data_IF_693162611308
#
_entry.id   IF_693162611308
#
_cell.length_a   1.000
_cell.length_b   1.000
_cell.length_c   1.000
_cell.angle_alpha   90.00
_cell.angle_beta   90.00
_cell.angle_gamma   90.00
#
_symmetry.space_group_name_H-M   'P 1'
#
loop_
_entity.id
_entity.type
_entity.pdbx_description
1 polymer ?
#
# COMPACT_ATOMS: atom_id res chain seq x y z
N UNK A 1 12.45 -8.41 8.55
CA UNK A 1 11.40 -7.00 7.92
C UNK A 1 12.12 -6.76 6.75
N UNK A 2 11.57 -6.97 5.20
CA UNK A 2 12.28 -5.88 4.23
C UNK A 2 12.03 -4.38 4.61
N UNK A 3 12.72 -3.91 3.76
CA UNK A 3 12.34 -2.17 3.66
C UNK A 3 12.49 -2.04 2.67
N UNK A 4 11.32 -1.13 1.87
CA UNK A 4 11.13 -0.25 1.11
C UNK A 4 10.95 1.05 0.77
N UNK A 5 10.87 1.69 0.26
CA UNK A 5 10.74 3.00 -0.20
C UNK A 5 9.53 3.47 -0.77
N UNK A 6 8.64 4.43 -0.60
CA UNK A 6 7.69 4.95 -1.11
C UNK A 6 8.32 5.67 -2.11
N UNK A 7 8.03 6.02 -3.48
CA UNK A 7 8.07 7.02 -4.46
C UNK A 7 7.96 8.32 -4.07
N UNK A 8 8.48 9.30 -4.00
CA UNK A 8 7.56 10.55 -4.35
C UNK A 8 7.14 10.52 -5.83
N UNK A 9 5.73 11.36 -5.53
CA UNK A 9 4.78 11.62 -6.98
C UNK A 9 6.07 12.86 -7.71
N UNK A 10 6.34 12.72 -8.77
CA UNK A 10 6.74 13.31 -9.39
C UNK A 10 5.84 14.90 -10.27
N UNK A 11 6.25 16.27 -9.65
CA UNK A 11 5.93 17.01 -10.13
C UNK A 11 6.62 17.88 -11.33
N UNK A 12 7.67 17.54 -11.39
CA UNK A 12 8.39 18.28 -12.57
C UNK A 12 7.65 18.07 -13.98
N UNK A 13 8.62 18.82 -15.12
CA UNK A 13 8.35 18.27 -16.58
C UNK A 13 8.25 17.47 -17.00
N UNK A 14 8.93 16.39 -16.70
CA UNK A 14 9.24 14.70 -17.26
C UNK A 14 9.31 13.68 -15.93
N UNK A 15 7.47 13.58 -15.36
CA UNK A 15 7.25 13.22 -14.35
C UNK A 15 7.64 11.41 -14.87
N UNK A 16 7.65 10.77 -15.69
CA UNK A 16 8.11 9.60 -16.30
C UNK A 16 9.70 9.24 -16.22
N UNK A 17 10.07 9.92 -16.44
CA UNK A 17 11.67 10.21 -16.66
C UNK A 17 12.26 10.31 -14.84
N UNK A 18 11.26 11.15 -14.05
CA UNK A 18 11.94 11.13 -12.64
C UNK A 18 11.45 10.22 -12.19
N UNK A 19 10.33 9.25 -12.05
CA UNK A 19 9.70 8.24 -11.56
C UNK A 19 10.99 7.41 -11.72
N UNK A 20 11.73 7.28 -12.59
CA UNK A 20 12.07 6.16 -13.27
C UNK A 20 13.33 6.29 -12.63
N UNK A 21 14.12 7.40 -12.05
CA UNK A 21 15.06 7.67 -11.61
C UNK A 21 15.34 7.77 -10.33
N UNK A 22 13.86 7.72 -9.75
CA UNK A 22 13.61 7.73 -8.41
C UNK A 22 13.80 5.67 -7.83
N UNK A 23 12.99 5.10 -8.88
CA UNK A 23 12.98 3.44 -9.16
C UNK A 23 14.30 3.29 -8.70
N UNK A 24 15.24 3.63 -10.00
CA UNK A 24 16.59 3.14 -10.07
C UNK A 24 17.53 3.49 -8.97
N UNK A 25 17.18 4.48 -8.34
CA UNK A 25 17.71 5.35 -6.91
C UNK A 25 17.73 4.27 -5.52
N UNK A 26 15.92 3.78 -5.66
CA UNK A 26 15.37 2.85 -4.64
C UNK A 26 16.23 1.56 -4.72
N UNK A 27 16.69 1.50 -6.23
CA UNK A 27 17.35 -0.28 -6.40
C UNK A 27 18.48 -0.30 -5.88
N UNK A 28 19.20 0.81 -6.78
CA UNK A 28 21.03 0.86 -6.25
C UNK A 28 21.42 1.38 -4.81
N UNK A 29 20.43 1.78 -4.39
CA UNK A 29 20.72 1.86 -2.56
C UNK A 29 19.89 0.39 -1.62
N UNK A 30 19.35 -0.30 -2.40
CA UNK A 30 19.30 -1.77 -2.33
C UNK A 30 17.74 -1.96 -1.75
N UNK A 31 17.11 -1.10 -1.76
CA UNK A 31 15.60 -1.43 -1.68
C UNK A 31 14.96 -2.78 -2.06
N UNK A 32 14.38 -3.38 -1.14
CA UNK A 32 13.34 -4.61 -1.70
C UNK A 32 12.27 -4.04 -2.27
N UNK A 33 11.76 -3.01 -2.15
CA UNK A 33 10.29 -2.65 -2.78
C UNK A 33 10.31 -1.48 -3.43
N UNK A 34 9.51 -1.12 -4.24
CA UNK A 34 9.35 0.74 -4.13
C UNK A 34 8.20 0.82 -4.59
N UNK A 35 7.17 2.02 -3.63
CA UNK A 35 5.96 1.67 -3.93
C UNK A 35 5.32 3.08 -4.00
N UNK A 36 4.16 3.39 -4.72
CA UNK A 36 3.44 4.19 -5.76
C UNK A 36 2.12 4.08 -5.19
N UNK A 37 1.53 5.27 -4.50
CA UNK A 37 0.35 5.82 -4.33
C UNK A 37 -0.80 5.83 -5.83
N UNK A 38 -1.90 5.66 -5.68
CA UNK A 38 -2.82 6.14 -6.43
C UNK A 38 -4.04 7.37 -6.17
N UNK A 39 -3.64 8.10 -6.21
CA UNK A 39 -4.69 9.33 -5.94
C UNK A 39 -5.12 10.10 -7.13
N UNK A 40 -4.17 11.52 -7.32
CA UNK A 40 -4.77 12.66 -8.18
C UNK A 40 -3.80 12.86 -9.12
N UNK A 41 -3.05 12.14 -8.96
CA UNK A 41 -1.22 12.68 -10.68
C UNK A 41 -1.62 11.41 -10.54
N UNK A 42 -0.29 10.71 -11.07
CA UNK A 42 0.03 9.83 -11.90
C UNK A 42 -1.07 8.33 -11.68
N UNK A 43 -1.43 7.80 -13.17
CA UNK A 43 -1.81 6.12 -12.89
C UNK A 43 -1.21 5.26 -12.51
N UNK A 44 -1.17 5.01 -11.16
CA UNK A 44 0.21 4.04 -10.47
C UNK A 44 0.70 3.11 -11.48
N UNK A 45 -0.21 2.13 -12.16
CA UNK A 45 0.03 0.88 -12.73
C UNK A 45 0.31 1.38 -14.12
N UNK A 46 0.39 2.37 -15.16
CA UNK A 46 0.33 2.88 -16.60
C UNK A 46 2.13 3.51 -15.95
N UNK A 47 2.10 4.15 -14.63
CA UNK A 47 3.66 5.08 -14.86
C UNK A 47 4.64 4.07 -13.99
N UNK A 48 4.17 3.06 -13.36
CA UNK A 48 5.13 1.54 -13.27
C UNK A 48 5.74 0.25 -14.33
N UNK A 49 4.03 0.26 -15.09
CA UNK A 49 5.36 -0.01 -16.09
C UNK A 49 5.47 0.67 -16.92
N UNK A 50 5.42 1.83 -17.10
CA UNK A 50 6.25 2.55 -18.26
C UNK A 50 7.76 2.53 -17.88
N UNK A 51 8.11 3.43 -16.52
CA UNK A 51 8.75 3.82 -15.63
C UNK A 51 10.05 2.33 -15.09
N UNK A 52 8.92 1.71 -14.47
CA UNK A 52 9.66 0.58 -14.44
C UNK A 52 10.21 -0.74 -15.01
N UNK A 53 9.80 -0.59 -15.97
CA UNK A 53 9.96 -1.64 -17.13
C UNK A 53 11.54 -1.35 -17.32
N UNK A 54 12.32 -0.15 -17.77
CA UNK A 54 13.66 0.57 -17.80
C UNK A 54 14.37 0.06 -16.75
N UNK A 55 13.98 -0.54 -15.39
CA UNK A 55 14.49 -0.64 -13.96
C UNK A 55 14.22 -2.01 -13.66
N UNK A 56 14.89 -2.88 -14.37
CA UNK A 56 14.99 -4.00 -13.35
C UNK A 56 15.70 -4.59 -12.30
N UNK A 57 14.81 -5.23 -11.50
CA UNK A 57 16.18 -5.73 -9.94
C UNK A 57 15.24 -4.91 -8.58
N UNK A 58 13.64 -4.50 -8.86
CA UNK A 58 13.53 -3.65 -7.66
C UNK A 58 11.81 -4.72 -7.85
N UNK A 59 11.36 -5.07 -6.65
CA UNK A 59 9.71 -5.05 -6.35
C UNK A 59 9.16 -3.65 -6.55
N UNK A 60 8.00 -3.89 -7.52
CA UNK A 60 7.19 -2.38 -7.49
C UNK A 60 5.47 -3.05 -6.84
N UNK A 61 5.04 -2.13 -5.82
CA UNK A 61 3.78 -2.07 -5.37
C UNK A 61 2.92 -0.88 -5.60
N UNK A 62 1.66 -1.35 -5.69
CA UNK A 62 0.37 -0.22 -5.66
C UNK A 62 0.23 0.00 -4.26
N UNK A 63 0.03 1.51 -3.54
CA UNK A 63 -0.55 1.72 -2.17
C UNK A 63 -1.45 2.68 -2.29
N UNK A 64 -2.39 2.87 -3.11
CA UNK A 64 -3.26 1.60 -3.38
C UNK A 64 -3.83 2.05 -5.05
N UNK A 65 -4.32 0.89 -5.43
CA UNK A 65 -5.07 1.43 -6.91
C UNK A 65 -6.44 1.12 -6.02
N UNK A 66 -7.59 2.26 -6.08
CA UNK A 66 -8.74 2.13 -5.81
C UNK A 66 -10.25 1.50 -6.81
N UNK A 67 -10.64 0.51 -6.06
CA UNK A 67 -11.76 -0.52 -6.35
C UNK A 67 -13.22 0.31 -7.48
N UNK A 68 -13.21 1.27 -6.93
CA UNK A 68 -14.76 1.66 -7.27
C UNK A 68 -14.74 1.91 -8.96
N UNK A 69 -13.71 2.57 -9.31
CA UNK A 69 -14.13 3.81 -10.27
C UNK A 69 -13.69 2.56 -12.13
N UNK A 70 -13.46 1.59 -11.48
CA UNK A 70 -12.79 0.40 -12.80
C UNK A 70 -13.76 -1.12 -12.33
N UNK A 71 -14.25 -1.89 -13.12
CA UNK A 71 -14.81 -3.09 -13.10
C UNK A 71 -13.11 -3.64 -13.03
N UNK A 72 -13.38 -5.03 -11.91
CA UNK A 72 -12.57 -6.16 -11.46
C UNK A 72 -12.01 -6.59 -12.90
N UNK A 73 -12.50 -7.11 -13.78
CA UNK A 73 -11.76 -7.51 -14.50
C UNK A 73 -10.70 -6.80 -15.56
N UNK A 74 -11.40 -5.48 -15.40
CA UNK A 74 -10.51 -4.54 -16.20
C UNK A 74 -9.31 -4.02 -15.46
N UNK A 75 -9.55 -3.88 -14.49
CA UNK A 75 -8.27 -3.57 -13.28
C UNK A 75 -7.14 -5.09 -13.48
N UNK A 76 -7.52 -6.88 -13.18
CA UNK A 76 -7.04 -7.59 -13.73
C UNK A 76 -6.30 -7.83 -14.95
N UNK A 77 -7.02 -7.16 -16.06
CA UNK A 77 -6.16 -7.10 -17.66
C UNK A 77 -5.32 -5.42 -17.03
N UNK A 78 -5.47 -5.10 -16.81
CA UNK A 78 -4.48 -3.91 -16.54
C UNK A 78 -3.20 -4.34 -15.77
N UNK A 79 -3.43 -4.97 -14.61
CA UNK A 79 -2.40 -5.58 -13.13
C UNK A 79 -1.53 -6.25 -14.26
N UNK A 80 -2.15 -7.46 -15.33
CA UNK A 80 -1.23 -8.59 -16.08
C UNK A 80 -0.35 -8.04 -16.41
N UNK A 81 -1.11 -6.97 -17.60
CA UNK A 81 -0.41 -5.98 -18.77
C UNK A 81 0.65 -5.35 -18.15
N UNK A 82 1.23 -4.93 -17.24
CA UNK A 82 2.00 -4.38 -15.89
C UNK A 82 2.78 -4.67 -15.86
N UNK A 83 2.40 -6.12 -14.97
CA UNK A 83 3.40 -7.19 -14.45
C UNK A 83 4.31 -7.63 -15.59
N UNK A 84 3.68 -8.46 -16.50
CA UNK A 84 4.12 -8.25 -18.24
C UNK A 84 5.73 -7.53 -18.34
N UNK A 85 5.37 -6.27 -18.43
CA UNK A 85 6.15 -5.27 -18.80
C UNK A 85 7.21 -5.39 -17.83
N UNK A 86 6.70 -5.53 -16.11
CA UNK A 86 7.63 -5.34 -15.15
C UNK A 86 8.45 -6.67 -14.90
N UNK A 87 8.01 -7.81 -15.97
CA UNK A 87 9.05 -9.30 -15.33
C UNK A 87 8.57 -9.94 -14.21
N UNK A 88 7.11 -9.83 -13.97
CA UNK A 88 6.66 -10.44 -12.77
C UNK A 88 7.26 -9.66 -11.16
N UNK A 89 7.51 -8.31 -11.46
CA UNK A 89 7.68 -7.65 -10.32
C UNK A 89 6.94 -7.00 -9.02
N UNK A 90 5.61 -6.82 -10.36
CA UNK A 90 4.11 -6.29 -9.51
C UNK A 90 3.84 -6.89 -8.40
N UNK A 91 3.56 -5.86 -7.50
CA UNK A 91 2.49 -6.31 -6.17
C UNK A 91 1.08 -5.48 -6.54
N UNK A 92 0.08 -5.86 -6.29
CA UNK A 92 -1.11 -4.92 -6.61
C UNK A 92 -1.38 -4.85 -5.37
N UNK A 93 -0.99 -4.00 -4.70
CA UNK A 93 -2.35 -3.28 -3.73
C UNK A 93 -3.44 -2.25 -4.12
N UNK A 94 -4.57 -2.73 -3.65
CA UNK A 94 -5.73 -2.30 -3.93
C UNK A 94 -6.68 -1.94 -2.62
N UNK A 95 -7.99 -0.65 -2.79
CA UNK A 95 -8.25 -0.31 -1.68
C UNK A 95 -9.58 0.17 -2.35
N UNK A 96 -10.44 0.54 -1.06
CA UNK A 96 -12.05 1.30 -1.52
C UNK A 96 -11.79 2.47 -1.74
N UNK A 97 -10.64 3.44 -1.41
CA UNK A 97 -10.44 4.89 -1.25
C UNK A 97 -11.38 5.45 -0.28
N UNK A 98 -11.79 6.35 -0.12
CA UNK A 98 -12.66 7.47 1.17
C UNK A 98 -13.68 7.38 0.61
N UNK A 99 -14.80 7.58 1.57
CA UNK A 99 -16.11 8.09 1.01
C UNK A 99 -15.85 9.01 0.55
N UNK A 100 -15.38 9.92 0.90
CA UNK A 100 -15.57 11.42 0.06
C UNK A 100 -15.22 11.70 -0.97
N UNK A 101 -14.35 10.52 -1.58
CA UNK A 101 -13.85 10.47 -2.83
C UNK A 101 -14.72 9.46 -3.98
N UNK A 102 -14.98 8.70 -3.25
CA UNK A 102 -15.82 8.02 -4.08
C UNK A 102 -17.60 8.57 -4.42
N UNK A 103 -18.27 9.24 -3.55
CA UNK A 103 -19.44 9.37 -3.02
C UNK A 103 -19.64 10.81 -4.06
N UNK A 104 -18.62 11.71 -3.04
CA UNK A 104 -18.82 13.37 -3.46
C UNK A 104 -18.24 13.60 -4.49
N UNK A 105 -17.20 13.36 -5.39
CA UNK A 105 -16.02 13.12 -6.24
C UNK A 105 -16.63 12.38 -7.72
N UNK A 106 -16.67 11.31 -7.09
CA UNK A 106 -16.83 10.48 -8.36
C UNK A 106 -18.62 9.80 -8.51
N UNK A 107 -19.00 10.07 -7.70
CA UNK A 107 -20.61 9.73 -7.72
C UNK A 107 -21.30 8.42 -7.50
N UNK A 108 -20.37 7.34 -7.20
CA UNK A 108 -20.97 6.62 -6.92
C UNK A 108 -21.20 5.81 -5.24
N UNK A 109 -22.11 4.79 -5.19
CA UNK A 109 -22.36 4.62 -3.69
C UNK A 109 -21.09 3.94 -2.80
N UNK A 110 -21.13 4.26 -1.96
CA UNK A 110 -20.14 3.88 -0.66
C UNK A 110 -20.74 2.86 0.91
N UNK A 111 -22.17 2.91 -0.11
CA UNK A 111 -22.82 2.22 1.27
C UNK A 111 -22.55 0.90 2.05
N UNK A 112 -22.03 -0.40 0.89
CA UNK A 112 -21.49 -1.14 1.49
C UNK A 112 -20.29 -1.90 0.92
N UNK A 113 -18.96 -1.03 1.64
CA UNK A 113 -17.70 -1.32 1.10
C UNK A 113 -17.01 -2.48 1.11
N UNK A 114 -17.29 -3.43 2.39
CA UNK A 114 -17.36 -4.51 2.52
C UNK A 114 -17.82 -5.62 1.49
N UNK A 115 -19.08 -5.33 1.01
CA UNK A 115 -19.55 -6.22 -0.14
C UNK A 115 -18.93 -5.95 -1.14
N UNK A 116 -18.76 -4.62 -1.64
CA UNK A 116 -18.08 -4.48 -2.81
C UNK A 116 -16.64 -5.05 -2.91
N UNK A 117 -15.76 -4.71 -1.78
CA UNK A 117 -14.29 -5.44 -2.04
C UNK A 117 -14.54 -7.53 -1.91
N UNK A 118 -15.36 -7.93 -0.96
CA UNK A 118 -15.79 -9.38 -1.27
C UNK A 118 -16.05 -9.72 -2.88
N UNK A 119 -17.05 -8.94 -3.66
CA UNK A 119 -17.91 -9.59 -5.02
C UNK A 119 -16.41 -8.38 -5.83
N UNK A 120 -15.47 -7.59 -5.52
CA UNK A 120 -14.59 -7.39 -6.73
C UNK A 120 -13.31 -8.25 -6.64
N UNK A 121 -13.57 -9.15 -5.25
CA UNK A 121 -11.79 -10.36 -5.21
C UNK A 121 -12.97 -11.42 -5.35
N UNK A 122 -14.15 -11.59 -5.66
CA UNK A 122 -14.40 -12.95 -6.10
C UNK A 122 -14.14 -13.11 -8.02
N UNK A 123 -13.97 -11.45 -8.30
CA UNK A 123 -13.98 -11.40 -10.04
C UNK A 123 -12.48 -11.32 -10.33
N UNK A 124 -11.85 -10.40 -9.10
CA UNK A 124 -10.23 -9.80 -9.57
C UNK A 124 -9.49 -11.14 -9.35
N UNK A 125 -9.12 -11.98 -8.61
CA UNK A 125 -8.29 -13.43 -7.99
C UNK A 125 -8.14 -14.23 -9.04
N UNK A 126 -9.26 -14.61 -9.37
CA UNK A 126 -8.86 -15.36 -10.21
C UNK A 126 -8.66 -15.08 -11.81
N UNK A 127 -9.11 -14.06 -11.92
CA UNK A 127 -8.98 -13.24 -13.54
C UNK A 127 -7.10 -13.00 -13.44
N UNK A 128 -6.96 -12.79 -12.13
CA UNK A 128 -5.29 -12.21 -12.23
C UNK A 128 -4.38 -13.82 -12.93
N UNK A 129 -5.14 -15.11 -12.35
CA UNK A 129 -4.36 -16.25 -12.54
C UNK A 129 -5.07 -16.90 -14.12
N UNK A 130 -5.86 -16.04 -14.74
CA UNK A 130 -6.02 -16.51 -16.07
C UNK A 130 -7.33 -17.26 -16.00
N UNK A 131 -7.99 -17.89 -14.69
CA UNK A 131 -9.13 -18.58 -14.88
C UNK A 131 -10.35 -17.87 -15.18
N UNK A 132 -11.24 -18.79 -16.23
CA UNK A 132 -12.45 -17.89 -16.43
C UNK A 132 -13.38 -17.97 -15.16
N UNK A 133 -14.11 -16.60 -14.96
CA UNK A 133 -14.73 -16.17 -14.25
C UNK A 133 -16.09 -15.97 -14.56
N UNK A 134 -16.82 -16.50 -13.51
CA UNK A 134 -18.68 -16.72 -13.52
C UNK A 134 -19.37 -16.26 -12.20
N UNK A 135 -19.42 -15.38 -12.26
CA UNK A 135 -19.53 -14.46 -10.71
C UNK A 135 -21.15 -13.26 -11.29
N UNK A 136 -22.43 -13.57 -10.20
CA UNK A 136 -23.02 -12.76 -10.53
C UNK A 136 -23.48 -12.31 -8.73
N UNK A 137 -22.64 -11.24 -8.57
CA UNK A 137 -22.89 -10.11 -7.35
C UNK A 137 -23.95 -9.93 -7.40
N UNK A 138 -24.60 -9.23 -6.01
CA UNK A 138 -25.43 -7.64 -6.18
C UNK A 138 -25.24 -6.92 -6.99
N UNK A 139 -24.01 -6.17 -6.71
CA UNK A 139 -23.19 -5.26 -7.65
C UNK A 139 -22.32 -5.14 -8.98
N UNK A 140 -21.95 -6.24 -9.14
CA UNK A 140 -20.59 -6.55 -10.07
C UNK A 140 -20.77 -8.26 -10.33
N UNK A 141 -20.76 -8.00 -11.77
CA UNK A 141 -21.09 -9.40 -12.55
C UNK A 141 -20.26 -9.43 -13.60
N UNK A 142 -19.33 -10.70 -13.57
CA UNK A 142 -18.60 -11.08 -14.81
C UNK A 142 -18.97 -12.35 -15.20
N UNK A 143 -18.80 -12.86 -16.55
CA UNK A 143 -18.57 -14.34 -17.12
C UNK A 143 -17.13 -13.66 -18.48
N UNK A 144 -16.58 -14.04 -17.94
CA UNK A 144 -15.30 -13.80 -18.69
C UNK A 144 -13.87 -14.18 -18.89
N UNK A 145 -13.20 -14.56 -19.24
CA UNK A 145 -11.84 -15.36 -19.32
C UNK A 145 -10.88 -14.14 -20.21
N UNK A 146 -10.07 -13.87 -19.55
CA UNK A 146 -8.88 -12.69 -19.70
C UNK A 146 -7.95 -13.46 -20.81
N UNK A 147 -7.52 -13.35 -22.20
CA UNK A 147 -6.02 -13.74 -22.73
C UNK A 147 -5.21 -12.83 -23.00
N UNK A 148 -4.99 -11.94 -21.71
CA UNK A 148 -3.69 -10.92 -21.49
C UNK A 148 -2.49 -12.14 -20.57
N UNK A 149 -1.31 -12.18 -21.49
CA UNK A 149 -0.76 -12.87 -20.60
C UNK A 149 0.14 -12.57 -19.43
N UNK A 150 1.01 -13.30 -18.52
CA UNK A 150 1.40 -13.67 -17.55
C UNK A 150 0.43 -13.39 -16.81
N UNK A 151 0.41 -14.74 -15.80
CA UNK A 151 -0.69 -15.25 -14.76
C UNK A 151 -0.29 -15.27 -13.37
N UNK A 152 -1.03 -14.55 -12.73
CA UNK A 152 -0.30 -14.28 -11.18
C UNK A 152 0.60 -12.77 -10.77
N UNK A 153 0.17 -12.55 -9.39
CA UNK A 153 1.05 -11.20 -8.73
C UNK A 153 0.21 -11.00 -7.46
N UNK A 154 1.35 -11.12 -6.52
CA UNK A 154 0.72 -10.74 -5.23
C UNK A 154 -0.63 -9.50 -4.96
N UNK A 155 -1.29 -9.76 -4.02
CA UNK A 155 -2.77 -9.07 -4.10
C UNK A 155 -2.81 -8.27 -3.17
N UNK A 156 -2.60 -7.25 -2.70
CA UNK A 156 -2.71 -6.93 -1.01
C UNK A 156 -3.81 -5.51 -0.71
N UNK A 157 -4.34 -6.00 -0.01
CA UNK A 157 -5.79 -5.42 -0.07
C UNK A 157 -5.49 -3.65 1.34
N UNK A 158 -6.02 -2.33 1.34
CA UNK A 158 -5.47 -1.95 2.12
C UNK A 158 -6.74 -1.40 3.49
N UNK A 159 -6.39 -2.34 4.58
CA UNK A 159 -7.32 -2.59 5.44
C UNK A 159 -6.94 -2.51 6.41
N UNK A 160 -8.18 -2.06 6.95
CA UNK A 160 -7.99 -1.27 8.50
C UNK A 160 -9.13 -1.79 9.51
N UNK A 161 -10.29 -1.55 9.09
CA UNK A 161 -11.61 -2.31 9.34
C UNK A 161 -11.87 -3.96 9.83
N UNK A 162 -12.18 -4.26 10.96
CA UNK A 162 -11.82 -5.65 11.06
C UNK A 162 -12.40 -6.42 10.25
N UNK A 163 -13.71 -5.68 9.27
CA UNK A 163 -14.26 -6.82 8.12
C UNK A 163 -13.33 -7.12 6.68
N UNK A 164 -12.47 -5.69 6.27
CA UNK A 164 -11.28 -5.39 5.95
C UNK A 164 -9.97 -6.25 5.79
N UNK A 165 -9.97 -6.56 7.04
CA UNK A 165 -8.36 -7.50 7.70
C UNK A 165 -9.30 -9.00 7.34
N UNK A 166 -10.02 -9.66 7.70
CA UNK A 166 -10.88 -10.67 7.74
C UNK A 166 -10.37 -11.10 5.83
N UNK A 167 -10.93 -10.20 5.32
CA UNK A 167 -11.17 -9.98 3.92
C UNK A 167 -9.82 -10.57 3.17
N UNK A 168 -8.76 -9.79 3.69
CA UNK A 168 -7.52 -9.38 3.48
C UNK A 168 -7.03 -10.93 3.85
N UNK A 169 -6.70 -11.17 5.19
CA UNK A 169 -6.56 -12.64 5.56
C UNK A 169 -6.64 -13.99 4.59
N UNK A 170 -8.41 -13.89 4.84
CA UNK A 170 -8.91 -15.05 4.06
C UNK A 170 -8.84 -15.49 3.00
N UNK A 171 -8.77 -14.61 2.00
CA UNK A 171 -8.71 -14.52 0.45
C UNK A 171 -7.17 -13.42 -0.07
N UNK A 172 -6.78 -12.65 0.28
CA UNK A 172 -5.51 -11.85 -0.26
C UNK A 172 -4.04 -12.42 -0.04
N UNK A 173 -3.08 -11.60 -0.42
CA UNK A 173 -1.78 -12.45 0.00
C UNK A 173 -1.14 -11.41 1.51
N UNK A 174 -2.18 -10.30 1.62
CA UNK A 174 -1.84 -9.38 3.36
C UNK A 174 -2.25 -7.94 2.40
N UNK A 175 -2.18 -7.13 3.18
CA UNK A 175 -2.77 -5.68 3.73
C UNK A 175 -1.40 -4.70 3.83
N UNK A 176 -1.60 -3.65 2.73
CA UNK A 176 -1.17 -2.47 3.05
C UNK A 176 -1.93 -1.35 3.70
N UNK A 177 -0.60 -0.83 4.60
CA UNK A 177 -1.26 0.24 6.05
C UNK A 177 -0.61 1.40 5.67
N UNK A 178 -1.01 2.41 5.94
CA UNK A 178 -0.80 3.73 6.39
C UNK A 178 -1.24 4.39 7.46
N UNK A 179 -0.39 5.34 8.02
CA UNK A 179 -0.44 5.84 9.08
C UNK A 179 -1.04 4.87 10.37
N UNK A 180 -0.50 4.07 10.41
CA UNK A 180 -0.90 2.93 11.20
C UNK A 180 0.49 2.85 12.53
N UNK A 181 0.76 3.01 13.48
CA UNK A 181 1.59 2.60 14.32
C UNK A 181 1.79 1.03 15.02
N UNK A 182 2.70 0.94 15.89
CA UNK A 182 3.17 -0.56 15.92
C UNK A 182 1.90 -0.97 17.31
N UNK A 183 1.15 -0.20 17.99
CA UNK A 183 0.07 -0.60 18.85
C UNK A 183 -0.55 -0.85 18.30
N UNK A 184 -1.50 0.07 17.20
CA UNK A 184 -2.64 -1.13 16.56
C UNK A 184 -2.30 -1.85 15.42
N UNK A 185 -1.07 -2.23 14.75
CA UNK A 185 -0.50 -3.55 13.98
C UNK A 185 -0.68 -4.69 14.90
N UNK A 186 -0.11 -3.99 16.27
CA UNK A 186 0.03 -5.31 17.44
C UNK A 186 -1.29 -5.58 17.70
N UNK A 187 -2.03 -5.16 18.12
CA UNK A 187 -3.28 -4.96 19.30
C UNK A 187 -4.36 -5.21 18.36
N UNK A 188 -4.04 -4.63 16.31
CA UNK A 188 -5.47 -5.18 15.73
C UNK A 188 -5.12 -5.64 14.73
N UNK A 189 -4.45 -5.40 13.78
CA UNK A 189 -3.96 -5.49 12.49
C UNK A 189 -4.01 -7.00 12.53
N UNK A 190 -2.72 -7.16 13.15
CA UNK A 190 -1.89 -8.38 13.35
C UNK A 190 -2.51 -9.75 13.78
N UNK A 191 -3.15 -9.72 14.67
CA UNK A 191 -3.95 -10.81 15.29
C UNK A 191 -5.72 -10.95 14.07
N UNK A 192 -6.21 -9.87 13.88
CA UNK A 192 -7.42 -9.72 12.96
C UNK A 192 -7.15 -10.32 11.72
N UNK A 193 -6.03 -10.66 11.23
CA UNK A 193 -5.32 -10.83 9.59
C UNK A 193 -5.01 -12.15 9.77
N UNK A 194 -4.26 -12.67 10.76
CA UNK A 194 -3.57 -14.17 11.20
C UNK A 194 -4.70 -14.91 11.25
N UNK A 195 -5.59 -14.46 12.49
CA UNK A 195 -6.14 -15.60 12.52
C UNK A 195 -7.78 -15.45 11.31
N UNK A 196 -7.75 -14.94 10.63
CA UNK A 196 -8.61 -14.81 9.38
C UNK A 196 -7.47 -16.17 8.11
N UNK A 197 -6.30 -15.90 7.82
CA UNK A 197 -5.44 -16.50 7.17
C UNK A 197 -5.41 -17.75 7.67
N UNK A 198 -5.26 -18.15 9.02
CA UNK A 198 -5.61 -19.56 9.35
C UNK A 198 -6.78 -20.06 9.23
N UNK A 199 -8.22 -19.71 9.46
CA UNK A 199 -9.30 -20.04 9.90
C UNK A 199 -9.66 -20.42 7.95
N UNK A 200 -9.05 -19.38 7.06
CA UNK A 200 -9.28 -20.37 5.72
C UNK A 200 -8.04 -21.18 4.89
N UNK A 201 -7.15 -21.61 6.09
CA UNK A 201 -5.90 -22.47 5.37
C UNK A 201 -4.80 -21.97 4.70
N UNK A 202 -4.94 -20.51 4.76
CA UNK A 202 -3.85 -19.71 4.12
C UNK A 202 -2.55 -19.83 4.89
N UNK A 203 -1.41 -19.40 3.71
CA UNK A 203 0.07 -18.88 4.45
C UNK A 203 -0.19 -17.71 4.93
N UNK A 204 0.52 -17.30 6.10
CA UNK A 204 0.77 -15.70 6.70
C UNK A 204 0.71 -14.56 5.67
N UNK A 205 -0.17 -14.12 6.35
CA UNK A 205 -0.66 -12.59 5.34
C UNK A 205 0.80 -11.66 5.18
N UNK A 206 1.32 -11.36 4.53
CA UNK A 206 1.98 -10.16 4.33
C UNK A 206 1.63 -8.64 5.03
N UNK A 207 2.31 -7.82 5.65
CA UNK A 207 1.66 -7.25 6.06
C UNK A 207 2.85 -5.97 5.93
N UNK A 208 2.58 -4.65 5.08
CA UNK A 208 2.88 -4.15 4.03
C UNK A 208 2.79 -2.57 5.13
N UNK A 209 3.50 -1.80 5.78
CA UNK A 209 3.34 -1.05 6.93
C UNK A 209 4.38 0.25 6.52
N UNK A 210 3.20 1.35 5.67
CA UNK A 210 4.15 2.46 5.26
C UNK A 210 3.61 4.07 6.41
N UNK A 211 5.03 4.45 6.94
CA UNK A 211 4.86 5.67 7.67
C UNK A 211 6.05 6.66 7.04
N UNK A 212 5.40 7.94 7.56
CA UNK A 212 6.42 8.77 7.16
C UNK A 212 7.90 8.43 8.49
N UNK A 213 8.95 9.29 7.72
CA UNK A 213 10.04 9.20 8.60
C UNK A 213 10.71 10.39 8.39
N UNK A 214 11.74 10.66 9.45
CA UNK A 214 12.58 11.41 9.40
C UNK A 214 13.87 11.05 10.74
N UNK A 215 15.01 11.17 10.12
CA UNK A 215 16.05 11.22 10.54
C UNK A 215 16.58 12.46 11.15
N UNK A 216 16.55 13.05 12.33
CA UNK A 216 16.93 14.45 13.18
C UNK A 216 17.56 14.47 14.66
N UNK A 217 17.99 15.59 14.35
CA UNK A 217 18.63 15.96 16.09
C UNK A 217 16.92 16.81 16.85
N UNK A 218 16.76 17.39 15.89
CA UNK A 218 14.97 18.34 16.35
C UNK A 218 13.68 17.05 15.83
N UNK A 219 13.60 16.43 16.56
CA UNK A 219 12.02 15.53 16.82
C UNK A 219 11.13 16.29 16.91
N UNK A 220 10.78 17.56 17.85
CA UNK A 220 9.60 18.11 18.05
C UNK A 220 9.40 18.55 16.48
N UNK A 221 10.36 19.58 15.98
CA UNK A 221 10.18 19.76 14.83
C UNK A 221 9.55 19.23 13.80
N UNK A 222 10.56 17.72 13.51
CA UNK A 222 9.47 16.94 12.53
C UNK A 222 8.64 16.24 13.08
N UNK A 223 8.01 16.26 13.62
CA UNK A 223 6.69 15.75 14.21
C UNK A 223 5.56 16.74 13.38
N UNK A 224 5.91 17.99 13.82
CA UNK A 224 5.19 18.99 13.73
C UNK A 224 5.03 19.22 12.41
N UNK A 225 6.05 19.11 11.39
CA UNK A 225 6.21 19.12 10.02
C UNK A 225 5.20 18.00 9.70
N UNK A 226 4.87 16.65 10.05
CA UNK A 226 4.54 15.37 9.56
C UNK A 226 3.39 15.82 9.76
N UNK A 227 2.41 16.68 10.98
CA UNK A 227 1.18 17.06 11.44
C UNK A 227 0.80 17.98 10.16
N UNK A 228 1.56 18.93 9.78
CA UNK A 228 1.11 19.72 8.59
C UNK A 228 0.70 19.04 7.06
N UNK A 229 1.98 17.98 6.63
CA UNK A 229 1.94 17.50 5.38
C UNK A 229 1.00 16.77 5.86
N UNK A 230 0.56 15.70 6.88
CA UNK A 230 -0.42 14.47 6.38
C UNK A 230 -1.40 14.87 7.20
N UNK A 231 -2.10 16.27 7.54
CA UNK A 231 -3.20 16.85 8.49
C UNK A 231 -4.23 15.68 8.02
N UNK A 232 -4.26 15.49 6.60
CA UNK A 232 -5.73 15.28 5.66
C UNK A 232 -6.13 13.98 6.42
N UNK A 233 -5.05 13.29 6.93
CA UNK A 233 -5.10 11.71 7.10
C UNK A 233 -5.41 11.36 8.56
N UNK A 234 -5.56 12.64 9.51
CA UNK A 234 -6.63 12.82 10.70
C UNK A 234 -7.51 13.37 10.69
N UNK A 235 -8.14 13.36 9.18
CA UNK A 235 -9.87 13.89 9.35
C UNK A 235 -10.27 12.79 8.69
N UNK A 236 -10.06 11.92 7.86
CA UNK A 236 -9.94 10.32 7.15
C UNK A 236 -10.31 9.69 8.11
N UNK A 237 -12.19 9.32 8.42
CA UNK A 237 -12.30 8.29 9.65
C UNK A 237 -11.79 6.95 9.85
N UNK A 238 -11.22 6.30 8.73
CA UNK A 238 -10.50 5.05 8.38
C UNK A 238 -9.20 5.81 9.12
N UNK A 239 -8.24 6.76 8.81
CA UNK A 239 -7.10 6.61 9.64
C UNK A 239 -7.13 7.23 10.98
N UNK A 240 -8.50 8.13 10.86
CA UNK A 240 -8.72 8.96 12.53
C UNK A 240 -9.15 7.46 13.54
N UNK A 241 -9.73 6.50 12.94
CA UNK A 241 -10.22 5.35 14.10
C UNK A 241 -8.55 4.50 14.47
N UNK A 242 -7.48 4.67 13.58
CA UNK A 242 -6.13 3.94 13.59
C UNK A 242 -5.39 5.03 14.78
N UNK A 243 -5.61 6.17 14.48
CA UNK A 243 -4.78 7.06 15.63
C UNK A 243 -5.47 7.22 16.61
N UNK A 244 -6.79 7.09 16.72
CA UNK A 244 -7.73 6.95 18.40
C UNK A 244 -6.94 5.62 18.89
N UNK A 245 -6.14 4.50 18.25
CA UNK A 245 -6.08 3.07 18.67
C UNK A 245 -4.83 3.36 19.06
N UNK A 246 -4.26 4.09 18.42
CA UNK A 246 -2.54 3.98 19.41
C UNK A 246 -2.82 5.61 20.50
N UNK A 247 -3.72 6.00 20.47
CA UNK A 247 -4.03 7.14 21.58
C UNK A 247 -3.46 8.24 21.12
N UNK A 248 -3.17 8.78 20.02
CA UNK A 248 -2.30 10.17 19.35
C UNK A 248 -3.48 11.20 18.83
N UNK A 249 -3.19 12.33 18.78
CA UNK A 249 -4.15 13.40 18.03
C UNK A 249 -3.69 13.60 16.54
N UNK A 250 -2.65 13.07 16.57
CA UNK A 250 -1.74 13.64 14.57
C UNK A 250 -1.26 12.30 14.04
N UNK A 251 -1.25 12.71 12.98
CA UNK A 251 -0.43 11.94 12.07
C UNK A 251 1.09 11.83 12.64
N UNK A 252 1.69 12.90 12.85
CA UNK A 252 3.13 13.59 13.49
C UNK A 252 3.81 12.54 14.53
N UNK A 253 2.84 11.83 15.41
CA UNK A 253 2.90 11.39 16.16
C UNK A 253 3.04 9.64 16.09
N UNK A 254 2.50 9.00 15.60
CA UNK A 254 2.90 7.95 14.30
C UNK A 254 3.93 7.95 13.59
N UNK A 255 4.57 8.56 13.27
CA UNK A 255 5.64 9.35 12.44
C UNK A 255 7.14 8.73 12.94
N UNK A 256 8.13 7.52 12.38
CA UNK A 256 9.00 7.40 12.50
C UNK A 256 9.74 8.58 12.55
N UNK A 257 10.01 9.19 13.97
CA UNK A 257 10.95 10.33 13.88
C UNK A 257 12.06 10.24 14.82
N UNK A 258 13.15 10.59 15.00
CA UNK A 258 14.01 10.81 15.88
C UNK A 258 15.94 10.63 15.01
N UNK A 259 16.50 10.98 16.30
CA UNK A 259 18.18 10.42 16.07
C UNK A 259 18.16 9.05 15.36
N UNK A 260 19.38 8.79 15.12
CA UNK A 260 19.89 6.91 14.51
C UNK A 260 19.00 6.60 15.33
N UNK A 261 19.65 6.26 16.68
CA UNK A 261 19.26 4.72 17.66
C UNK A 261 17.68 5.03 17.87
N UNK A 262 17.00 6.41 18.39
CA UNK A 262 15.48 6.13 17.72
C UNK A 262 14.72 5.76 16.77
N UNK A 263 15.31 6.00 15.88
CA UNK A 263 14.80 6.02 14.04
C UNK A 263 14.81 3.91 14.47
N UNK A 264 16.08 3.57 14.85
CA UNK A 264 16.21 2.17 14.53
C UNK A 264 15.41 1.72 15.52
N UNK A 265 14.88 1.93 16.62
CA UNK A 265 14.57 1.25 17.98
C UNK A 265 12.95 1.42 17.33
N UNK A 266 12.43 2.39 16.50
CA UNK A 266 10.93 2.52 16.40
C UNK A 266 10.82 1.57 15.33
N UNK A 267 11.87 1.68 14.40
CA UNK A 267 12.08 0.36 13.32
C UNK A 267 11.89 -1.50 13.66
N UNK A 268 12.52 -1.54 15.05
CA UNK A 268 12.60 -2.87 15.60
C UNK A 268 11.10 -2.85 16.28
N UNK A 269 10.81 -1.91 16.88
CA UNK A 269 9.44 -1.88 17.25
C UNK A 269 8.02 -2.42 16.24
N UNK A 270 8.52 -1.65 14.80
CA UNK A 270 7.71 -2.33 14.12
C UNK A 270 7.79 -3.48 13.70
N UNK A 271 8.82 -4.33 13.55
CA UNK A 271 9.36 -5.30 13.24
C UNK A 271 8.35 -6.20 14.40
N UNK A 272 8.61 -6.30 15.34
CA UNK A 272 8.42 -7.10 16.50
C UNK A 272 6.96 -7.22 16.88
N UNK A 273 5.73 -5.64 16.10
CA UNK A 273 4.27 -5.62 16.24
C UNK A 273 4.01 -6.84 15.37
N UNK A 274 4.79 -7.16 14.29
CA UNK A 274 4.37 -8.23 13.21
C UNK A 274 4.56 -7.57 11.69
N UNK A 275 5.32 -6.47 11.65
CA UNK A 275 5.37 -5.80 10.26
C UNK A 275 6.28 -6.74 9.24
N UNK A 276 5.71 -7.31 8.57
CA UNK A 276 7.08 -7.98 6.93
C UNK A 276 7.56 -7.24 6.52
N UNK A 277 7.26 -6.38 5.83
CA UNK A 277 7.56 -4.82 5.30
C UNK A 277 7.52 -3.08 5.37
N UNK A 278 8.39 -3.21 6.17
CA UNK A 278 8.31 -1.60 6.09
C UNK A 278 8.55 -0.57 4.96
N UNK A 279 8.23 0.23 4.72
CA UNK A 279 7.90 1.22 3.39
C UNK A 279 8.22 2.43 4.07
N UNK A 280 9.06 3.08 3.83
CA UNK A 280 9.59 4.30 4.01
C UNK A 280 9.45 5.73 3.37
N UNK A 281 8.48 6.80 3.99
CA UNK A 281 8.15 7.38 3.37
C UNK A 281 8.69 8.99 4.07
N UNK A 282 10.48 9.11 3.20
CA UNK A 282 11.00 10.01 3.62
C UNK A 282 9.79 11.48 3.64
N UNK A 283 9.84 12.40 4.13
CA UNK A 283 8.94 13.87 4.07
C UNK A 283 9.71 15.17 4.31
N UNK A 284 11.11 14.70 4.81
CA UNK A 284 12.10 16.06 5.41
C UNK A 284 13.41 16.07 5.19
N UNK A 285 13.90 16.45 4.33
CA UNK A 285 15.68 16.70 4.59
C UNK A 285 16.34 15.14 4.85
N UNK A 286 15.65 14.30 3.23
CA UNK A 286 15.88 12.91 3.20
C UNK A 286 17.34 12.13 3.28
N UNK A 287 18.34 12.83 3.02
CA UNK A 287 19.43 12.12 2.96
C UNK A 287 20.17 11.51 4.27
N UNK A 288 19.98 12.13 5.42
CA UNK A 288 19.99 11.65 6.49
C UNK A 288 19.58 9.87 6.58
N UNK A 289 18.13 10.50 6.52
CA UNK A 289 17.19 9.49 6.43
C UNK A 289 17.58 8.03 5.14
N UNK A 290 17.48 8.46 4.27
CA UNK A 290 18.34 7.64 3.09
C UNK A 290 19.52 6.68 4.08
N UNK A 291 20.82 7.70 4.24
CA UNK A 291 21.89 6.98 4.58
C UNK A 291 22.16 6.20 5.96
N UNK A 292 20.77 6.30 6.72
CA UNK A 292 20.11 5.40 7.77
C UNK A 292 19.77 4.19 7.01
N UNK A 293 19.08 4.47 6.37
CA UNK A 293 17.88 2.95 6.14
C UNK A 293 19.01 2.16 4.70
N UNK A 294 19.66 2.98 4.41
CA UNK A 294 20.65 2.47 3.26
C UNK A 294 21.92 1.60 4.17
N UNK A 295 22.17 1.89 5.51
CA UNK A 295 22.96 0.67 6.43
C UNK A 295 22.32 -0.64 6.82
N UNK A 296 20.65 -0.35 6.90
CA UNK A 296 20.09 -1.63 7.33
C UNK A 296 19.80 -2.50 6.30
N UNK A 297 19.86 -2.25 5.03
CA UNK A 297 19.41 -3.61 3.55
C UNK A 297 21.09 -4.08 3.19
#
# INVERSE_FOLDING_TARGET
MRIGLFLNEPTGPDPIKELGDGIAAARDAGFASAWMSHIFGLDALTALAVAGARTPGIELGTAVVPTYPRHPAALAQQAMTANAALGGRLTLGIGLSHQVVIENMFGYSFERPARHMAEYLDILLPATRGEHVHVEGETLKADIRLSTPGAGMPVLIAALAPRMLKLAGSRADGTVLWMTGPRTVTQHVVPAITAAAEEAGRPRPRIVCALPVCVTDDAEAARARADEVFSMYGQLPSYRAMLDKEGVSGPGEVAVVGDEDSVLAQLDELRRAGVTDFVASPYSKSERTLALLGRLL
#
